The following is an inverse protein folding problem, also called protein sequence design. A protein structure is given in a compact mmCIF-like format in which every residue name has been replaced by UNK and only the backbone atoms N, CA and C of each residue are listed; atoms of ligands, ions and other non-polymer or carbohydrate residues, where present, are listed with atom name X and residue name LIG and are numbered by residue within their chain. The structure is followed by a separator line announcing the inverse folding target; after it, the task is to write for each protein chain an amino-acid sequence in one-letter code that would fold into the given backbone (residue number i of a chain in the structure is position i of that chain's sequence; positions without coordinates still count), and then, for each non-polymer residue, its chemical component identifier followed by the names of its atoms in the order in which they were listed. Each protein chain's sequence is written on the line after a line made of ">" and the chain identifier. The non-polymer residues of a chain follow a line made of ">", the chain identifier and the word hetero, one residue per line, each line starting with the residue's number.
data_IF_705938956132
#
_entry.id   IF_705938956132
#
_cell.length_a   1.000
_cell.length_b   1.000
_cell.length_c   1.000
_cell.angle_alpha   90.00
_cell.angle_beta   90.00
_cell.angle_gamma   90.00
#
_symmetry.space_group_name_H-M   'P 1'
#
loop_
_entity.id
_entity.type
_entity.pdbx_description
1 polymer ?
#
# COMPACT_ATOMS: atom_id res chain seq x y z
N UNK A 1 8.51 -16.08 4.52
CA UNK A 1 8.04 -14.48 4.81
C UNK A 1 6.36 -14.36 4.70
N UNK A 2 5.31 -14.28 5.50
CA UNK A 2 4.15 -13.78 5.10
C UNK A 2 4.04 -12.36 5.17
N UNK A 3 3.97 -11.63 3.26
CA UNK A 3 3.78 -10.79 3.40
C UNK A 3 2.41 -10.22 3.39
N UNK A 4 2.07 -9.56 4.40
CA UNK A 4 0.62 -9.00 4.79
C UNK A 4 1.08 -7.43 4.20
N UNK A 5 -0.36 -7.09 3.92
CA UNK A 5 -0.25 -5.80 2.93
C UNK A 5 -0.91 -4.62 4.53
N UNK A 6 -0.60 -3.61 4.84
CA UNK A 6 -0.49 -2.77 5.88
C UNK A 6 -1.62 -2.88 6.42
N UNK A 7 -2.20 -2.59 7.70
CA UNK A 7 -3.40 -2.51 7.96
C UNK A 7 -2.96 -1.99 9.84
N UNK A 8 -3.78 -0.73 9.82
CA UNK A 8 -3.16 -0.09 11.08
C UNK A 8 -3.52 -0.95 12.09
N UNK A 9 -4.38 -1.21 12.39
CA UNK A 9 -5.04 -1.88 13.81
C UNK A 9 -3.90 -3.30 13.53
N UNK A 10 -3.28 -3.52 13.14
CA UNK A 10 -2.31 -4.91 13.41
C UNK A 10 -0.81 -4.55 13.40
N UNK A 11 -0.09 -3.01 12.61
CA UNK A 11 1.03 -2.52 12.69
C UNK A 11 1.37 -1.75 14.07
N UNK A 12 0.45 -0.48 14.14
CA UNK A 12 0.58 0.23 15.22
C UNK A 12 0.64 -0.02 16.67
N UNK A 13 0.11 -0.87 16.83
CA UNK A 13 0.43 -1.86 18.55
C UNK A 13 1.89 -1.60 18.53
N UNK A 14 2.90 -2.20 17.63
CA UNK A 14 4.38 -2.86 17.36
C UNK A 14 5.11 -1.74 17.28
N UNK A 15 4.55 -0.76 16.00
CA UNK A 15 5.12 0.65 15.91
C UNK A 15 5.20 1.87 16.43
N UNK A 16 3.61 2.20 17.61
CA UNK A 16 3.68 2.85 18.46
C UNK A 16 5.33 3.27 19.46
N UNK A 17 5.39 1.91 20.03
CA UNK A 17 6.70 1.79 21.10
C UNK A 17 7.84 2.52 20.32
N UNK A 18 8.22 2.26 19.11
CA UNK A 18 9.20 2.65 18.22
C UNK A 18 9.19 4.29 18.24
N UNK A 19 8.58 5.14 18.04
CA UNK A 19 8.12 6.29 17.64
C UNK A 19 9.48 6.98 18.14
N UNK A 20 9.13 7.01 19.50
CA UNK A 20 10.23 7.75 20.09
C UNK A 20 11.83 7.09 20.37
N UNK A 21 12.11 5.94 19.85
CA UNK A 21 13.38 5.45 20.03
C UNK A 21 14.14 5.56 18.09
N UNK A 22 13.04 5.58 17.41
CA UNK A 22 13.42 5.85 16.14
C UNK A 22 12.77 6.50 15.25
N UNK A 23 13.99 7.25 14.16
CA UNK A 23 13.05 7.92 13.06
C UNK A 23 12.34 7.16 11.99
N UNK A 24 10.75 7.49 12.32
CA UNK A 24 9.59 6.37 11.73
C UNK A 24 9.58 7.18 10.83
N UNK A 25 9.14 7.10 9.34
CA UNK A 25 8.99 7.93 8.03
C UNK A 25 7.44 7.11 7.45
N UNK A 26 6.61 7.69 7.50
CA UNK A 26 5.21 6.77 6.46
C UNK A 26 5.10 7.05 5.02
N UNK A 27 5.49 6.22 4.11
CA UNK A 27 4.59 6.75 2.79
C UNK A 27 3.88 6.02 2.24
N UNK A 28 2.08 6.46 1.85
CA UNK A 28 1.45 5.64 1.86
C UNK A 28 0.86 6.40 0.36
N UNK A 29 1.08 5.12 -0.11
CA UNK A 29 0.44 5.10 -1.72
C UNK A 29 -0.93 5.17 -2.16
N UNK A 30 -1.38 5.67 -2.81
CA UNK A 30 -3.23 5.78 -3.34
C UNK A 30 -3.39 5.63 -4.36
N UNK A 31 -4.08 5.50 -5.14
CA UNK A 31 -4.48 4.48 -7.07
C UNK A 31 -5.33 4.96 -6.78
N UNK A 32 -6.38 5.45 -7.77
CA UNK A 32 -7.63 5.76 -7.97
C UNK A 32 -7.99 4.24 -8.33
N UNK A 33 -9.50 3.98 -7.64
CA UNK A 33 -9.46 2.85 -7.72
C UNK A 33 -10.03 1.67 -9.10
N UNK A 34 -10.78 2.69 -9.82
CA UNK A 34 -10.61 1.52 -11.27
C UNK A 34 -9.15 1.38 -11.58
N UNK A 35 -7.97 2.63 -11.43
CA UNK A 35 -6.53 1.85 -12.32
C UNK A 35 -6.45 0.87 -11.43
N UNK A 36 -6.61 1.00 -9.92
CA UNK A 36 -6.03 -0.36 -8.99
C UNK A 36 -6.59 -1.64 -9.37
N UNK A 37 -8.21 -1.46 -9.82
CA UNK A 37 -8.87 -2.66 -10.46
C UNK A 37 -8.24 -2.82 -11.46
N UNK A 38 -7.92 -2.72 -12.49
CA UNK A 38 -7.31 -3.02 -14.18
C UNK A 38 -6.12 -3.61 -13.71
N UNK A 39 -5.12 -2.84 -12.63
CA UNK A 39 -3.45 -3.75 -12.40
C UNK A 39 -3.76 -4.77 -11.03
N UNK A 40 -4.80 -5.12 -10.41
CA UNK A 40 -4.98 -6.13 -9.93
C UNK A 40 -5.37 -7.41 -11.32
N UNK A 41 -6.67 -7.40 -12.15
CA UNK A 41 -6.64 -8.00 -12.85
C UNK A 41 -5.53 -8.22 -14.19
N UNK A 42 -5.10 -8.06 -14.67
CA UNK A 42 -3.77 -7.62 -15.35
C UNK A 42 -2.39 -8.33 -14.58
N UNK A 43 -2.13 -8.22 -13.64
CA UNK A 43 -1.17 -9.01 -12.75
C UNK A 43 -1.61 -10.49 -12.32
N UNK A 44 -2.56 -10.61 -12.35
CA UNK A 44 -3.40 -11.68 -11.82
C UNK A 44 -2.98 -12.82 -13.30
N UNK A 45 -3.48 -12.19 -14.27
CA UNK A 45 -3.29 -12.88 -15.78
C UNK A 45 -2.40 -12.88 -16.19
N UNK A 46 -1.21 -12.30 -15.54
CA UNK A 46 -0.04 -12.19 -16.57
C UNK A 46 0.86 -12.58 -15.70
N UNK A 47 1.06 -13.05 -13.93
CA UNK A 47 2.04 -13.22 -13.09
C UNK A 47 1.58 -14.67 -12.21
N UNK A 48 2.04 -16.08 -13.27
CA UNK A 48 1.66 -17.07 -12.99
C UNK A 48 1.51 -17.09 -10.86
N UNK A 49 2.42 -16.65 -10.04
CA UNK A 49 2.84 -16.72 -8.93
C UNK A 49 1.79 -16.22 -7.96
N UNK A 50 1.03 -15.62 -8.72
CA UNK A 50 -0.28 -14.98 -8.46
C UNK A 50 -1.12 -15.81 -8.06
N UNK A 51 -1.30 -16.83 -8.07
CA UNK A 51 -2.06 -18.31 -7.64
C UNK A 51 -1.66 -18.54 -6.57
N UNK A 52 -0.33 -18.50 -6.44
CA UNK A 52 0.01 -19.00 -4.78
C UNK A 52 -0.10 -18.32 -3.75
N UNK A 53 -0.73 -17.21 -3.68
CA UNK A 53 -0.99 -15.48 -2.45
C UNK A 53 -2.15 -16.36 -2.23
N UNK A 54 -2.03 -16.10 -0.82
CA UNK A 54 -3.04 -16.01 0.21
C UNK A 54 -4.70 -15.43 -0.08
N UNK A 55 -4.55 -14.71 -1.29
CA UNK A 55 -5.27 -13.33 -2.28
C UNK A 55 -5.62 -13.67 -3.15
N UNK A 56 -5.23 -15.11 -3.58
CA UNK A 56 -5.35 -15.42 -5.01
C UNK A 56 -7.21 -15.51 -5.71
N UNK A 57 -7.88 -15.56 -4.81
CA UNK A 57 -9.62 -14.94 -5.20
C UNK A 57 -9.65 -13.70 -5.14
N UNK A 58 -8.76 -12.72 -5.03
CA UNK A 58 -9.11 -11.31 -4.97
C UNK A 58 -9.11 -10.86 -6.35
N UNK A 59 -8.51 -10.83 -7.39
CA UNK A 59 -8.66 -10.62 -8.68
C UNK A 59 -10.24 -10.75 -9.33
N UNK A 60 -11.26 -11.92 -8.84
CA UNK A 60 -12.47 -12.70 -9.48
C UNK A 60 -13.36 -11.68 -8.34
N UNK A 61 -13.30 -11.58 -7.00
CA UNK A 61 -13.98 -10.90 -6.43
C UNK A 61 -13.72 -9.13 -6.50
N UNK A 62 -12.91 -8.57 -6.72
CA UNK A 62 -12.89 -7.62 -7.31
C UNK A 62 -13.58 -7.14 -8.87
N UNK A 63 -13.34 -7.81 -9.85
CA UNK A 63 -13.95 -8.11 -11.32
C UNK A 63 -15.69 -8.11 -11.05
N UNK A 64 -16.05 -8.79 -10.10
CA UNK A 64 -16.77 -9.03 -10.00
C UNK A 64 -17.94 -8.24 -9.19
N UNK A 65 -17.05 -6.94 -8.72
CA UNK A 65 -17.94 -6.24 -7.84
C UNK A 65 -17.60 -6.22 -6.28
N UNK A 66 -17.49 -7.63 -5.67
CA UNK A 66 -17.91 -8.28 -4.48
C UNK A 66 -17.10 -7.68 -3.29
N UNK A 67 -15.63 -6.51 -3.88
CA UNK A 67 -15.10 -6.27 -2.75
C UNK A 67 -14.64 -4.76 -3.55
N UNK A 68 -15.14 -3.59 -3.13
CA UNK A 68 -14.83 -2.38 -3.51
C UNK A 68 -13.49 -2.25 -3.30
N UNK A 69 -12.81 -1.21 -4.38
CA UNK A 69 -11.23 -1.64 -3.71
C UNK A 69 -11.12 0.24 -3.36
N UNK A 70 -10.93 0.02 -1.96
CA UNK A 70 -11.21 1.37 -1.14
C UNK A 70 -9.71 1.52 -0.49
N UNK A 71 -9.28 3.16 -0.28
CA UNK A 71 -8.38 3.64 -0.14
C UNK A 71 -8.22 2.93 1.65
N UNK A 72 -7.01 2.10 2.09
CA UNK A 72 -6.52 1.75 3.19
C UNK A 72 -6.33 3.30 4.10
N UNK A 73 -7.07 2.49 5.83
CA UNK A 73 -6.93 3.59 6.58
C UNK A 73 -5.30 4.20 6.34
N UNK A 74 -5.45 5.24 6.55
CA UNK A 74 -3.62 6.10 7.25
C UNK A 74 -3.33 5.12 8.43
N UNK A 75 -1.52 5.25 8.64
CA UNK A 75 -1.36 4.70 9.66
C UNK A 75 -1.46 5.98 10.78
N UNK A 76 -2.22 5.54 11.95
CA UNK A 76 -2.39 6.74 13.09
C UNK A 76 -1.05 6.35 14.41
N UNK A 77 -0.50 7.23 13.80
CA UNK A 77 1.20 7.30 14.16
C UNK A 77 1.18 9.13 14.25
N UNK A 78 1.97 9.33 15.02
CA UNK A 78 2.29 10.82 15.19
C UNK A 78 3.94 10.77 14.21
N UNK A 79 3.77 10.23 12.98
CA UNK A 79 5.09 10.43 12.31
C UNK A 79 5.23 11.38 11.67
N UNK A 80 5.93 11.68 10.51
CA UNK A 80 5.98 12.22 9.33
C UNK A 80 5.64 11.47 8.37
N UNK A 81 4.52 12.05 7.90
CA UNK A 81 3.54 11.02 6.48
C UNK A 81 3.64 11.44 4.84
N UNK A 82 4.29 10.72 3.83
CA UNK A 82 3.92 11.62 3.05
C UNK A 82 2.80 10.18 1.73
N UNK A 83 1.96 11.30 1.44
CA UNK A 83 0.63 10.80 0.38
C UNK A 83 1.55 10.72 -0.94
N UNK A 84 1.25 9.49 -1.75
CA UNK A 84 2.08 9.34 -2.84
C UNK A 84 0.93 8.94 -4.02
N UNK A 85 0.62 9.74 -4.96
CA UNK A 85 -0.55 9.17 -5.87
C UNK A 85 0.68 8.62 -7.24
N UNK A 86 -0.37 7.22 -7.25
CA UNK A 86 0.54 6.23 -8.10
C UNK A 86 -0.35 6.03 -9.49
N UNK A 87 -1.84 6.80 -9.32
CA UNK A 87 -2.65 6.76 -10.68
C UNK A 87 -2.11 7.01 -12.63
N UNK A 88 -0.90 8.24 -12.07
CA UNK A 88 -0.45 8.27 -13.73
C UNK A 88 0.70 8.49 -13.31
N UNK A 89 1.66 7.81 -12.61
CA UNK A 89 2.97 7.62 -12.19
C UNK A 89 3.21 7.72 -10.96
N UNK A 90 4.31 8.42 -10.37
CA UNK A 90 4.33 8.57 -8.53
C UNK A 90 4.40 10.40 -9.19
N UNK A 91 3.53 10.46 -7.90
CA UNK A 91 3.08 12.12 -7.44
C UNK A 91 3.01 11.75 -5.79
N UNK A 92 4.35 12.75 -5.21
CA UNK A 92 5.62 13.43 -5.88
C UNK A 92 6.10 12.25 -6.73
N UNK A 93 7.00 12.71 -7.05
CA UNK A 93 8.20 11.46 -8.49
C UNK A 93 8.96 11.00 -6.96
N UNK A 94 9.73 10.34 -7.68
CA UNK A 94 10.53 8.97 -7.16
C UNK A 94 11.66 9.72 -6.49
N UNK A 95 12.56 10.86 -6.76
CA UNK A 95 13.61 11.43 -6.00
C UNK A 95 12.94 12.11 -4.69
N UNK A 96 11.70 12.52 -5.23
CA UNK A 96 10.85 13.37 -3.94
C UNK A 96 10.71 12.38 -2.34
N UNK A 97 9.83 10.71 -2.98
CA UNK A 97 9.72 10.27 -2.16
C UNK A 97 10.96 9.87 -1.75
N UNK A 98 12.04 9.39 -2.39
CA UNK A 98 13.71 8.87 -1.11
C UNK A 98 14.13 10.05 -0.56
N UNK A 99 14.34 11.26 -1.04
CA UNK A 99 14.37 12.23 -0.41
C UNK A 99 14.16 12.52 0.95
N UNK A 100 12.16 12.47 0.66
CA UNK A 100 11.42 12.10 2.60
C UNK A 100 11.70 11.02 2.87
N UNK A 101 12.24 9.27 2.45
CA UNK A 101 12.13 8.49 3.02
C UNK A 101 14.01 8.55 3.66
N UNK A 102 14.95 9.71 3.54
CA UNK A 102 16.28 9.47 3.88
C UNK A 102 16.54 10.51 4.91
N UNK A 103 16.42 10.88 6.03
CA UNK A 103 16.85 11.18 6.98
C UNK A 103 17.94 12.74 6.78
N UNK A 104 18.03 13.24 5.57
CA UNK A 104 18.97 14.64 5.71
C UNK A 104 18.73 15.65 6.30
#
# INVERSE_FOLDING_TARGET
>A
MAEAAFQDRFWRPGLAPLADLAAIRAVRCVVDAAVARTRITDRAASDPRRAARADAELPDRVARGERPIQPGAPIALDVPSLVVDSTRGWIPGLPEIVSFARLV
#
